data_IF_246194868142
#
_entry.id   IF_246194868142
#
_cell.length_a   1.000
_cell.length_b   1.000
_cell.length_c   1.000
_cell.angle_alpha   90.00
_cell.angle_beta   90.00
_cell.angle_gamma   90.00
#
_symmetry.space_group_name_H-M   'P 1'
#
loop_
_entity.id
_entity.type
_entity.pdbx_description
1 polymer ?
#
# COMPACT_ATOMS: atom_id res chain seq x y z
N UNK A 1 -28.91 -13.27 -18.64
CA UNK A 1 -30.26 -12.39 -18.83
C UNK A 1 -30.18 -11.90 -18.43
N UNK A 2 -30.54 -10.27 -19.32
CA UNK A 2 -30.02 -8.97 -19.76
C UNK A 2 -30.66 -8.21 -18.82
N UNK A 3 -29.76 -7.57 -17.73
CA UNK A 3 -29.61 -6.87 -17.18
C UNK A 3 -29.91 -5.61 -17.29
N UNK A 4 -30.01 -5.42 -18.31
CA UNK A 4 -30.23 -3.57 -18.96
C UNK A 4 -31.47 -2.97 -18.58
N UNK A 5 -32.37 -3.72 -18.53
CA UNK A 5 -33.93 -3.01 -18.09
C UNK A 5 -33.79 -2.41 -16.66
N UNK A 6 -33.19 -2.90 -16.19
CA UNK A 6 -33.09 -2.68 -14.67
C UNK A 6 -32.15 -1.48 -13.65
N UNK A 7 -31.61 -0.68 -15.33
CA UNK A 7 -30.77 0.47 -14.63
C UNK A 7 -31.76 1.33 -15.10
N UNK A 8 -31.57 2.33 -13.70
CA UNK A 8 -32.28 3.80 -13.90
C UNK A 8 -31.45 4.53 -15.16
N UNK A 9 -32.87 5.30 -16.12
CA UNK A 9 -32.46 6.14 -17.02
C UNK A 9 -31.17 7.06 -16.52
N UNK A 10 -31.43 7.52 -15.09
CA UNK A 10 -30.22 8.45 -14.59
C UNK A 10 -28.79 8.03 -14.29
N UNK A 11 -28.75 6.40 -14.85
CA UNK A 11 -27.60 6.02 -14.11
C UNK A 11 -26.22 6.71 -13.69
N UNK A 12 -26.20 7.76 -15.17
CA UNK A 12 -25.06 8.58 -15.14
C UNK A 12 -24.78 9.21 -14.04
N UNK A 13 -26.23 9.92 -12.97
CA UNK A 13 -25.96 10.48 -12.35
C UNK A 13 -26.45 9.79 -10.68
N UNK A 14 -26.23 8.32 -10.74
CA UNK A 14 -25.56 7.76 -9.67
C UNK A 14 -24.49 7.14 -9.86
N UNK A 15 -23.81 7.15 -10.60
CA UNK A 15 -22.33 6.97 -11.02
C UNK A 15 -21.39 7.59 -9.84
N UNK A 16 -20.67 7.30 -8.65
CA UNK A 16 -19.79 7.48 -8.02
C UNK A 16 -18.95 8.39 -8.50
N UNK A 17 -19.03 10.26 -8.59
CA UNK A 17 -18.18 10.90 -8.85
C UNK A 17 -16.32 10.23 -9.12
N UNK A 18 -16.37 9.73 -7.49
CA UNK A 18 -14.73 9.65 -6.88
C UNK A 18 -14.93 7.80 -6.61
N UNK A 19 -14.42 7.19 -7.77
CA UNK A 19 -14.09 5.90 -7.09
C UNK A 19 -13.03 5.91 -6.14
N UNK A 20 -12.82 6.07 -5.22
CA UNK A 20 -11.70 5.54 -3.82
C UNK A 20 -11.89 4.76 -4.07
N UNK A 21 -10.64 3.98 -4.89
CA UNK A 21 -10.37 2.76 -5.26
C UNK A 21 -9.63 2.34 -4.25
N UNK A 22 -9.98 1.71 -2.69
CA UNK A 22 -9.29 0.95 -2.10
C UNK A 22 -8.32 0.36 -2.47
N UNK A 23 -7.17 1.36 -2.12
CA UNK A 23 -5.87 0.90 -3.07
C UNK A 23 -6.16 -1.31 -3.55
N UNK A 24 -6.05 -1.20 -4.31
CA UNK A 24 -5.83 -2.59 -5.02
C UNK A 24 -5.03 -3.34 -4.57
N UNK A 25 -5.25 -4.47 -3.95
CA UNK A 25 -4.01 -5.19 -3.72
C UNK A 25 -3.14 -5.49 -4.81
N UNK A 26 -1.73 -4.85 -4.93
CA UNK A 26 -1.17 -5.54 -6.06
C UNK A 26 -0.94 -6.51 -6.08
N UNK A 27 -0.97 -7.50 -5.63
CA UNK A 27 -0.82 -8.64 -5.88
C UNK A 27 -1.77 -9.87 -4.73
N UNK A 28 -1.54 -11.24 -5.29
CA UNK A 28 -2.57 -11.86 -4.38
C UNK A 28 -2.34 -12.31 -2.85
N UNK A 29 -1.09 -11.66 -2.65
CA UNK A 29 -0.62 -12.31 -1.30
C UNK A 29 -1.00 -10.95 -0.25
N UNK A 30 -0.76 -9.83 -0.77
CA UNK A 30 -1.17 -8.51 0.11
C UNK A 30 -2.46 -8.70 -0.01
N UNK A 31 -3.33 -9.84 -0.88
CA UNK A 31 -4.86 -9.62 -0.87
C UNK A 31 -4.79 -10.10 0.62
N UNK A 32 -4.46 -11.57 0.90
CA UNK A 32 -4.79 -12.45 1.86
C UNK A 32 -3.79 -11.76 2.77
N UNK A 33 -2.96 -11.43 3.33
CA UNK A 33 -1.86 -11.35 4.70
C UNK A 33 -1.90 -9.30 4.71
N UNK A 34 -2.54 -8.46 3.48
CA UNK A 34 -2.95 -7.56 4.06
C UNK A 34 -1.81 -6.84 4.71
N UNK A 35 -2.11 -6.16 5.53
CA UNK A 35 -1.12 -5.13 6.30
C UNK A 35 0.69 -6.21 6.81
N UNK A 36 0.10 -7.32 7.07
CA UNK A 36 1.28 -8.09 7.29
C UNK A 36 2.02 -9.15 6.04
N UNK A 37 1.48 -8.70 5.00
CA UNK A 37 2.38 -9.26 4.17
C UNK A 37 3.55 -9.12 3.91
N UNK A 38 4.02 -7.77 4.34
CA UNK A 38 5.62 -7.98 4.22
C UNK A 38 6.28 -8.55 4.99
N UNK A 39 5.60 -8.57 6.32
CA UNK A 39 6.09 -9.32 7.57
C UNK A 39 6.07 -10.69 7.00
N UNK A 40 5.52 -10.92 7.18
CA UNK A 40 5.25 -12.84 6.79
C UNK A 40 6.31 -12.76 5.05
N UNK A 41 6.14 -12.31 4.53
CA UNK A 41 7.08 -12.49 3.30
C UNK A 41 8.61 -12.56 4.00
N UNK A 42 8.80 -11.48 4.60
CA UNK A 42 10.49 -11.23 5.18
C UNK A 42 10.52 -12.52 5.93
N UNK A 43 9.84 -13.11 6.69
CA UNK A 43 9.85 -14.35 7.69
C UNK A 43 10.30 -15.45 7.10
N UNK A 44 9.12 -15.74 6.06
CA UNK A 44 9.05 -16.84 4.99
C UNK A 44 10.43 -17.08 4.13
N UNK A 45 11.14 -15.87 3.90
CA UNK A 45 12.35 -15.52 2.70
C UNK A 45 13.32 -15.85 3.68
N UNK A 46 13.60 -15.59 5.17
CA UNK A 46 14.62 -15.90 6.00
C UNK A 46 14.46 -17.04 6.30
N UNK A 47 13.61 -17.78 6.61
CA UNK A 47 13.22 -19.72 6.77
C UNK A 47 13.58 -20.24 5.68
N UNK A 48 13.27 -19.63 4.51
CA UNK A 48 13.53 -20.42 3.34
C UNK A 48 15.33 -20.23 3.20
N UNK A 49 16.22 -19.10 3.76
CA UNK A 49 17.67 -19.45 3.62
C UNK A 49 17.97 -20.05 4.97
N UNK A 50 17.23 -20.67 5.59
CA UNK A 50 17.79 -21.98 7.00
C UNK A 50 17.72 -23.04 6.59
N UNK A 51 17.01 -23.23 5.79
CA UNK A 51 17.21 -24.62 4.56
C UNK A 51 17.94 -25.16 3.68
N UNK A 52 18.92 -24.03 4.13
CA UNK A 52 20.48 -24.35 3.27
C UNK A 52 20.01 -24.44 1.57
N UNK A 53 19.49 -23.85 0.80
CA UNK A 53 19.11 -24.04 -0.33
C UNK A 53 20.23 -23.94 -1.43
N UNK A 54 20.23 -24.69 -2.64
CA UNK A 54 21.44 -23.96 -3.16
C UNK A 54 21.89 -23.05 -3.72
N UNK A 55 22.93 -22.62 -4.21
CA UNK A 55 23.59 -21.53 -4.00
C UNK A 55 22.66 -20.58 -5.09
N UNK A 56 22.01 -20.42 -6.27
CA UNK A 56 21.05 -19.76 -7.46
C UNK A 56 20.04 -19.41 -6.89
N UNK A 57 19.10 -20.40 -5.76
CA UNK A 57 18.23 -20.59 -5.02
C UNK A 57 18.50 -19.05 -3.81
N UNK A 58 19.57 -19.31 -3.10
CA UNK A 58 20.19 -18.56 -2.31
C UNK A 58 20.51 -17.28 -1.99
N UNK A 59 20.95 -17.35 -3.49
CA UNK A 59 21.01 -15.89 -4.86
C UNK A 59 19.83 -15.32 -4.16
N UNK A 60 19.15 -15.30 -5.23
CA UNK A 60 17.62 -15.60 -5.60
C UNK A 60 16.57 -14.84 -4.32
N UNK A 61 16.58 -15.67 -3.07
CA UNK A 61 16.32 -15.26 -1.91
C UNK A 61 16.69 -14.36 -1.36
N UNK A 62 18.20 -13.65 -1.26
CA UNK A 62 18.60 -12.68 -0.96
C UNK A 62 18.56 -11.42 -1.57
N UNK A 63 18.31 -11.01 -2.51
CA UNK A 63 18.14 -10.68 -3.49
C UNK A 63 16.75 -10.15 -3.47
N UNK A 64 15.96 -10.99 -3.21
CA UNK A 64 14.75 -10.64 -2.37
C UNK A 64 14.16 -9.71 -1.11
N UNK A 65 15.19 -10.47 -0.31
CA UNK A 65 14.56 -9.66 0.97
C UNK A 65 15.38 -8.27 0.71
N UNK A 66 16.51 -7.89 -0.21
CA UNK A 66 16.96 -6.68 -0.36
C UNK A 66 16.22 -5.67 -1.26
N UNK A 67 15.27 -6.23 -2.19
CA UNK A 67 14.52 -5.48 -2.83
C UNK A 67 13.48 -5.20 -1.80
N UNK A 68 12.80 -6.05 -1.35
CA UNK A 68 11.72 -6.49 0.34
C UNK A 68 12.44 -5.27 1.21
N UNK A 69 13.39 -5.52 1.90
CA UNK A 69 13.89 -3.71 2.86
C UNK A 69 13.69 -2.75 2.16
N UNK A 70 14.13 -2.33 1.04
CA UNK A 70 13.96 -0.89 0.02
C UNK A 70 12.43 -0.73 0.27
N UNK A 71 11.57 -1.17 -0.27
CA UNK A 71 10.30 -0.88 -0.19
C UNK A 71 10.24 -0.14 1.27
N UNK A 72 10.68 -0.85 2.44
CA UNK A 72 10.34 -0.42 4.05
C UNK A 72 10.46 0.74 4.10
N UNK A 73 11.87 0.81 3.43
CA UNK A 73 12.84 2.76 3.89
C UNK A 73 11.89 3.54 3.07
N UNK A 74 11.26 2.98 1.97
CA UNK A 74 10.34 4.17 0.64
C UNK A 74 9.00 4.57 1.58
N UNK A 75 8.65 4.36 2.74
CA UNK A 75 7.54 4.57 3.61
C UNK A 75 7.82 5.47 4.63
N UNK A 76 7.52 6.74 4.51
CA UNK A 76 7.70 7.58 5.16
C UNK A 76 6.64 7.74 6.40
N UNK A 77 6.99 8.26 7.94
CA UNK A 77 6.42 8.75 8.84
C UNK A 77 5.71 9.85 8.96
N UNK A 78 4.57 10.09 9.80
CA UNK A 78 4.03 11.64 9.76
C UNK A 78 4.76 12.13 11.22
N UNK A 79 5.06 13.28 11.00
CA UNK A 79 5.85 13.67 12.13
C UNK A 79 5.49 14.15 13.54
N UNK A 80 3.63 14.38 13.16
CA UNK A 80 2.89 14.18 14.00
C UNK A 80 2.13 13.26 14.73
N UNK A 81 1.96 11.90 14.25
CA UNK A 81 1.41 11.35 14.66
C UNK A 81 2.18 9.28 14.81
N UNK A 82 3.27 9.44 14.06
CA UNK A 82 3.79 8.14 13.97
C UNK A 82 3.89 7.45 12.73
N UNK A 83 2.20 7.79 12.41
CA UNK A 83 1.48 6.48 11.00
C UNK A 83 2.71 7.02 9.91
N UNK A 84 2.73 5.48 9.64
CA UNK A 84 2.79 5.33 8.13
C UNK A 84 1.98 6.06 6.70
N UNK A 85 2.72 6.70 6.20
CA UNK A 85 2.49 7.71 4.86
C UNK A 85 2.82 7.16 3.67
N UNK A 86 2.03 6.65 2.74
CA UNK A 86 2.38 6.49 1.15
C UNK A 86 2.95 7.75 0.77
N UNK A 87 4.46 7.53 0.72
CA UNK A 87 5.09 8.62 -0.61
C UNK A 87 4.44 8.18 -1.81
N UNK A 88 4.28 9.18 -2.73
CA UNK A 88 4.44 9.14 -4.31
C UNK A 88 5.46 9.11 -5.04
N UNK A 89 6.02 8.22 -5.38
CA UNK A 89 7.45 8.05 -6.42
C UNK A 89 7.21 9.29 -7.11
N UNK A 90 6.24 10.11 -7.76
CA UNK A 90 6.48 11.08 -8.48
C UNK A 90 6.37 13.10 -7.83
N UNK A 91 6.48 12.59 -6.31
CA UNK A 91 5.83 13.78 -5.85
C UNK A 91 7.67 14.31 -5.81
N UNK A 92 8.30 15.64 -6.10
CA UNK A 92 9.33 16.61 -5.66
C UNK A 92 9.54 16.37 -4.45
N UNK A 93 8.80 16.59 -3.66
CA UNK A 93 8.62 16.63 -2.14
C UNK A 93 7.92 15.81 -1.33
N UNK A 94 8.81 15.05 -0.78
CA UNK A 94 7.49 13.97 0.53
C UNK A 94 6.81 14.46 1.19
N UNK A 95 5.73 14.17 1.40
CA UNK A 95 4.89 14.48 2.14
C UNK A 95 5.40 14.30 4.50
N UNK A 96 5.25 15.38 4.61
CA UNK A 96 6.09 15.16 6.26
C UNK A 96 5.01 14.67 7.40
N UNK A 97 3.14 14.60 6.99
CA UNK A 97 1.98 14.91 7.66
C UNK A 97 0.86 13.38 7.19
N UNK A 98 0.76 12.59 7.78
CA UNK A 98 -0.82 11.97 7.07
C UNK A 98 -1.87 12.58 7.42
N UNK A 99 -2.20 12.44 6.29
CA UNK A 99 -4.08 13.09 5.52
C UNK A 99 -4.83 13.45 7.38
N UNK A 100 -5.06 12.75 8.03
CA UNK A 100 -5.53 13.10 8.78
C UNK A 100 -5.01 13.84 9.72
N UNK A 101 -4.02 13.96 10.28
CA UNK A 101 -2.99 15.00 10.38
C UNK A 101 -3.21 16.69 9.76
N UNK A 102 -2.59 16.23 8.29
CA UNK A 102 -3.11 17.56 7.62
C UNK A 102 -4.25 18.08 7.54
N UNK A 103 -5.31 17.33 7.94
CA UNK A 103 -6.59 18.03 7.85
C UNK A 103 -6.89 18.52 9.18
N UNK A 104 -6.50 18.07 9.78
CA UNK A 104 -6.82 18.51 11.63
C UNK A 104 -6.28 20.34 11.72
N UNK A 105 -5.18 20.17 10.98
CA UNK A 105 -4.10 21.41 10.65
C UNK A 105 -4.97 22.31 10.27
N UNK A 106 -5.43 21.93 9.21
CA UNK A 106 -6.05 22.94 7.94
C UNK A 106 -7.83 23.98 8.89
N UNK A 107 -8.08 23.09 9.80
CA UNK A 107 -9.23 22.88 10.71
C UNK A 107 -9.20 24.18 11.47
N UNK A 108 -8.02 24.45 12.00
CA UNK A 108 -7.37 25.00 13.11
C UNK A 108 -7.04 26.52 12.48
N UNK A 109 -7.04 26.82 11.46
CA UNK A 109 -6.72 27.88 10.47
C UNK A 109 -7.30 28.56 10.40
N UNK A 110 -8.88 28.34 10.06
CA UNK A 110 -9.89 28.76 9.77
C UNK A 110 -11.15 29.00 10.59
N UNK A 111 -10.52 29.70 11.77
CA UNK A 111 -11.54 29.67 12.90
C UNK A 111 -10.37 30.48 13.77
#
# INVERSE_FOLDING_TARGET
>A
MDESKQYPQNFVSMLPLHIRAIVKPSNVFEGLFGNKSLEIANRLLHKALESRPDSETARAIRERIELLATQENNKAHCQNCGNTIKQSKRSVKPYKFCYKCHMKAKQKIDT
#
